data_IF_072427621541
#
_entry.id   IF_072427621541
#
_cell.length_a   1.000
_cell.length_b   1.000
_cell.length_c   1.000
_cell.angle_alpha   90.00
_cell.angle_beta   90.00
_cell.angle_gamma   90.00
#
_symmetry.space_group_name_H-M   'P 1'
#
loop_
_entity.id
_entity.type
_entity.pdbx_description
1 polymer ?
#
# COMPACT_ATOMS: atom_id res chain seq x y z
N UNK A 1 29.78 66.93 3.49
CA UNK A 1 31.39 67.24 2.79
C UNK A 1 31.31 66.24 2.05
N UNK A 2 31.36 66.63 0.91
CA UNK A 2 31.64 66.26 -0.59
C UNK A 2 31.59 64.65 -0.72
N UNK A 3 30.47 65.01 -2.29
CA UNK A 3 30.54 65.49 -3.57
C UNK A 3 31.03 64.58 -4.53
N UNK A 4 29.92 64.76 -5.57
CA UNK A 4 30.70 64.20 -6.80
C UNK A 4 30.66 62.78 -7.39
N UNK A 5 30.28 62.61 -8.30
CA UNK A 5 29.70 63.39 -9.65
C UNK A 5 29.27 62.08 -10.76
N UNK A 6 28.59 62.77 -11.84
CA UNK A 6 27.51 61.71 -12.58
C UNK A 6 28.57 61.83 -13.83
N UNK A 7 27.92 60.93 -14.38
CA UNK A 7 28.05 61.82 -16.17
C UNK A 7 27.58 59.75 -17.01
N UNK A 8 26.05 59.93 -17.53
CA UNK A 8 25.16 59.95 -18.95
C UNK A 8 26.51 59.43 -20.28
N UNK A 9 25.84 58.31 -20.59
CA UNK A 9 25.81 58.35 -22.33
C UNK A 9 24.52 57.94 -22.95
N UNK A 10 23.51 58.45 -23.08
CA UNK A 10 22.87 57.99 -24.34
C UNK A 10 23.24 57.51 -25.54
N UNK A 11 23.19 56.62 -26.43
CA UNK A 11 23.24 56.25 -27.56
C UNK A 11 22.19 55.62 -28.02
N UNK A 12 20.99 56.25 -29.00
CA UNK A 12 20.51 55.32 -29.61
C UNK A 12 20.73 54.82 -30.92
N UNK A 13 20.38 53.82 -31.18
CA UNK A 13 19.99 53.65 -32.81
C UNK A 13 19.16 51.86 -33.30
N UNK A 14 18.68 52.60 -33.93
CA UNK A 14 17.67 51.52 -35.38
C UNK A 14 16.90 50.35 -34.86
N UNK A 15 15.94 50.42 -35.58
CA UNK A 15 14.91 49.27 -36.06
C UNK A 15 15.90 48.12 -36.77
N UNK A 16 15.17 46.97 -36.64
CA UNK A 16 15.09 46.08 -37.71
C UNK A 16 13.96 45.06 -37.12
N UNK A 17 12.69 45.36 -37.77
CA UNK A 17 12.27 44.20 -37.47
C UNK A 17 12.77 42.96 -38.34
N UNK A 18 12.51 41.79 -37.49
CA UNK A 18 13.25 40.30 -38.25
C UNK A 18 12.19 39.10 -37.34
N UNK A 19 11.00 38.99 -38.33
CA UNK A 19 10.07 37.94 -37.60
C UNK A 19 10.88 36.64 -37.53
N UNK A 20 10.94 36.27 -36.33
CA UNK A 20 11.40 34.81 -36.30
C UNK A 20 10.04 34.20 -35.50
N UNK A 21 9.55 33.43 -36.48
CA UNK A 21 8.66 32.20 -35.91
C UNK A 21 9.84 30.91 -35.72
N UNK A 22 10.09 31.30 -34.21
CA UNK A 22 10.63 30.44 -33.63
C UNK A 22 9.90 29.42 -33.06
N UNK A 23 10.02 27.95 -33.66
CA UNK A 23 9.04 26.77 -33.53
C UNK A 23 9.88 26.84 -31.53
N UNK A 24 8.90 26.25 -31.17
CA UNK A 24 8.71 26.32 -29.80
C UNK A 24 9.22 24.72 -29.69
N UNK A 25 10.47 24.45 -29.83
CA UNK A 25 11.02 23.02 -29.29
C UNK A 25 10.53 22.51 -28.15
N UNK A 26 9.81 21.48 -28.05
CA UNK A 26 9.56 20.56 -27.11
C UNK A 26 10.68 20.85 -25.87
N UNK A 27 10.92 21.34 -24.88
CA UNK A 27 12.25 20.94 -24.35
C UNK A 27 11.71 19.55 -23.65
N UNK A 28 12.82 19.04 -23.86
CA UNK A 28 12.80 17.37 -23.48
C UNK A 28 12.46 17.60 -22.33
N UNK A 29 11.76 16.23 -21.95
CA UNK A 29 11.12 15.94 -20.30
C UNK A 29 12.40 15.82 -19.83
N UNK A 30 13.34 16.23 -18.71
CA UNK A 30 14.08 15.76 -18.09
C UNK A 30 13.44 14.09 -17.28
N UNK A 31 14.31 13.69 -18.30
CA UNK A 31 14.36 11.92 -18.25
C UNK A 31 15.22 12.47 -16.85
N UNK A 32 14.31 11.27 -15.85
CA UNK A 32 14.92 11.08 -14.74
C UNK A 32 16.12 10.04 -15.12
N UNK A 33 17.32 10.33 -15.98
CA UNK A 33 18.51 9.28 -16.20
C UNK A 33 18.56 8.97 -14.58
N UNK A 34 18.37 7.79 -14.79
CA UNK A 34 17.97 6.55 -13.74
C UNK A 34 19.97 7.22 -12.86
N UNK A 35 19.76 8.11 -11.96
CA UNK A 35 21.20 8.07 -11.30
C UNK A 35 21.94 6.64 -12.03
N UNK A 36 22.56 6.67 -12.59
CA UNK A 36 23.44 5.38 -13.43
C UNK A 36 24.02 4.70 -12.27
N UNK A 37 23.47 3.59 -11.77
CA UNK A 37 24.26 2.98 -10.57
C UNK A 37 24.92 2.75 -11.37
N UNK A 38 26.15 2.46 -11.09
CA UNK A 38 27.21 1.72 -10.79
C UNK A 38 26.55 0.50 -10.06
N UNK A 39 26.60 -0.68 -11.06
CA UNK A 39 26.41 -2.10 -10.33
C UNK A 39 26.84 -2.03 -8.59
N UNK A 40 26.67 -1.28 -7.63
CA UNK A 40 26.98 -1.54 -6.48
C UNK A 40 26.15 -2.62 -6.46
N UNK A 41 26.99 -3.70 -5.85
CA UNK A 41 26.04 -4.94 -5.38
C UNK A 41 25.91 -5.20 -4.29
N UNK A 42 25.06 -3.92 -3.88
CA UNK A 42 24.84 -3.62 -2.49
C UNK A 42 23.43 -4.60 -2.17
N UNK A 43 23.65 -5.16 -1.06
CA UNK A 43 22.82 -6.74 -0.41
C UNK A 43 21.32 -5.51 0.00
N UNK A 44 20.57 -6.23 -0.35
CA UNK A 44 19.01 -5.63 -0.12
C UNK A 44 19.22 -5.02 1.44
N UNK A 45 18.25 -4.66 2.60
CA UNK A 45 18.86 -3.71 3.48
C UNK A 45 18.01 -5.39 4.70
N UNK A 46 17.32 -5.57 4.06
CA UNK A 46 17.26 -7.07 5.20
C UNK A 46 18.05 -8.59 4.93
N UNK A 47 18.31 -8.37 4.11
CA UNK A 47 19.42 -9.48 3.31
C UNK A 47 20.19 -9.75 4.47
N UNK A 48 19.71 -11.06 4.64
CA UNK A 48 20.32 -11.84 6.19
C UNK A 48 19.38 -12.37 6.97
N UNK A 49 18.27 -11.57 6.90
CA UNK A 49 17.24 -11.44 8.03
C UNK A 49 16.20 -12.78 7.50
N UNK A 50 16.09 -13.30 8.37
CA UNK A 50 14.91 -14.50 7.95
C UNK A 50 13.88 -14.42 8.98
N UNK A 51 12.31 -14.46 8.29
CA UNK A 51 11.35 -14.28 8.78
C UNK A 51 10.10 -15.63 9.03
N UNK A 52 9.89 -16.45 9.59
CA UNK A 52 8.99 -17.18 10.16
C UNK A 52 7.66 -16.51 10.28
N UNK A 53 6.68 -16.62 9.00
CA UNK A 53 5.72 -16.20 8.27
C UNK A 53 4.07 -17.19 8.69
N UNK A 54 3.86 -17.21 10.23
CA UNK A 54 2.74 -18.26 10.15
C UNK A 54 1.58 -17.02 10.27
N UNK A 55 1.24 -15.78 9.29
CA UNK A 55 -0.13 -15.40 8.73
C UNK A 55 -0.26 -15.84 7.76
N UNK A 56 -2.29 -15.30 7.84
CA UNK A 56 -2.81 -15.77 6.72
C UNK A 56 -3.56 -14.45 6.24
N UNK A 57 -4.31 -14.67 5.52
CA UNK A 57 -5.25 -13.74 4.18
C UNK A 57 -4.32 -12.31 4.20
N UNK A 58 -4.79 -10.99 4.90
CA UNK A 58 -3.80 -9.71 3.90
C UNK A 58 -3.23 -9.03 4.96
N UNK A 59 -3.73 -8.74 5.92
CA UNK A 59 -2.68 -7.77 7.29
C UNK A 59 -1.10 -8.37 7.43
N UNK A 60 -0.97 -9.51 7.89
CA UNK A 60 0.21 -10.16 8.57
C UNK A 60 1.01 -10.62 7.50
N UNK A 61 0.09 -10.91 5.70
CA UNK A 61 1.25 -11.42 4.75
C UNK A 61 1.41 -9.96 4.34
N UNK A 62 0.81 -8.94 4.19
CA UNK A 62 1.00 -7.62 3.45
C UNK A 62 2.78 -6.97 4.02
N UNK A 63 2.44 -7.76 5.62
CA UNK A 63 3.89 -7.17 7.00
C UNK A 63 5.16 -8.08 6.12
N UNK A 64 4.67 -9.19 5.91
CA UNK A 64 5.63 -9.79 5.40
C UNK A 64 6.11 -9.96 3.85
N UNK A 65 5.21 -10.12 3.25
CA UNK A 65 5.50 -9.40 1.70
C UNK A 65 6.53 -8.09 1.65
N UNK A 66 6.37 -7.06 2.66
CA UNK A 66 6.92 -6.05 2.62
C UNK A 66 8.62 -6.56 3.29
N UNK A 67 8.71 -7.17 3.83
CA UNK A 67 10.28 -7.41 4.74
C UNK A 67 10.84 -8.56 3.69
N UNK A 68 9.65 -9.15 2.57
CA UNK A 68 10.62 -9.95 1.78
C UNK A 68 10.87 -9.43 0.92
N UNK A 69 10.22 -8.05 0.02
CA UNK A 69 10.45 -7.05 -1.28
C UNK A 69 11.96 -6.74 -0.64
N UNK A 70 12.45 -6.05 0.84
CA UNK A 70 13.37 -5.48 1.05
C UNK A 70 14.43 -6.40 1.19
N UNK A 71 14.70 -7.45 1.22
CA UNK A 71 15.52 -8.58 0.97
C UNK A 71 15.39 -9.54 1.93
N UNK A 72 14.19 -9.88 3.02
CA UNK A 72 14.08 -10.82 4.04
C UNK A 72 13.81 -12.08 3.48
N UNK A 73 14.63 -13.52 3.56
CA UNK A 73 13.97 -14.70 3.56
C UNK A 73 12.67 -14.73 4.19
N UNK A 74 11.56 -15.22 3.81
CA UNK A 74 10.57 -15.28 4.14
C UNK A 74 9.78 -16.90 4.09
N UNK A 75 9.58 -17.47 5.24
CA UNK A 75 9.20 -18.85 5.08
C UNK A 75 7.73 -19.10 5.94
N UNK A 76 6.61 -19.15 4.80
CA UNK A 76 5.71 -18.61 5.35
C UNK A 76 5.16 -19.88 5.28
N UNK A 77 4.77 -20.63 6.45
CA UNK A 77 3.63 -21.65 7.36
C UNK A 77 2.52 -21.70 6.70
N UNK A 78 2.12 -22.86 6.36
CA UNK A 78 0.62 -23.03 5.30
C UNK A 78 0.30 -24.23 5.85
N UNK A 79 -1.05 -24.71 6.14
CA UNK A 79 -1.99 -26.21 6.49
C UNK A 79 -0.98 -27.03 5.12
N UNK A 80 -0.69 -28.14 5.48
CA UNK A 80 -0.17 -28.74 4.71
C UNK A 80 -1.09 -29.35 3.12
N UNK A 81 -2.76 -29.06 3.54
CA UNK A 81 -3.28 -29.73 2.58
C UNK A 81 -3.89 -28.54 1.48
N UNK A 82 -4.75 -27.27 2.95
CA UNK A 82 -5.59 -26.23 2.29
C UNK A 82 -4.83 -25.16 2.21
N UNK A 83 -4.10 -24.86 2.40
CA UNK A 83 -2.69 -23.68 2.41
C UNK A 83 -3.43 -22.31 3.41
N UNK A 84 -2.98 -21.25 2.72
CA UNK A 84 -3.52 -19.95 3.44
C UNK A 84 -4.82 -20.05 2.76
N UNK A 85 -6.16 -19.45 3.64
CA UNK A 85 -7.24 -19.37 3.19
C UNK A 85 -7.65 -18.99 1.92
N UNK A 86 -6.99 -17.60 1.75
CA UNK A 86 -7.01 -17.23 0.68
C UNK A 86 -6.44 -17.64 -1.05
N UNK A 87 -6.46 -19.06 -0.67
CA UNK A 87 -5.87 -20.10 -2.30
C UNK A 87 -7.02 -19.97 -2.60
N UNK A 88 -8.11 -20.63 -1.52
CA UNK A 88 -9.71 -21.06 -2.03
C UNK A 88 -10.59 -19.70 -2.53
N UNK A 89 -9.92 -18.55 -2.32
CA UNK A 89 -11.01 -17.29 -2.37
C UNK A 89 -11.04 -16.51 -3.96
N UNK A 90 -10.71 -17.49 -4.76
CA UNK A 90 -11.55 -17.63 -6.30
C UNK A 90 -12.83 -17.41 -6.48
N UNK A 91 -13.46 -17.28 -7.77
CA UNK A 91 -12.73 -16.23 -8.86
C UNK A 91 -12.46 -14.69 -8.24
N UNK A 92 -11.42 -14.52 -9.01
CA UNK A 92 -10.39 -14.78 -10.15
C UNK A 92 -9.31 -15.28 -9.35
N UNK A 93 -9.22 -16.61 -10.74
CA UNK A 93 -7.97 -17.74 -10.44
C UNK A 93 -7.23 -17.33 -11.76
N UNK A 94 -6.06 -18.18 -11.66
CA UNK A 94 -5.25 -17.96 -13.30
C UNK A 94 -4.95 -19.34 -12.83
N UNK A 95 -5.35 -19.69 -14.18
CA UNK A 95 -5.19 -21.46 -14.31
C UNK A 95 -4.07 -21.53 -14.11
N UNK A 96 -3.24 -23.27 -14.04
CA UNK A 96 -2.48 -24.01 -13.78
C UNK A 96 -2.26 -23.94 -15.64
N UNK A 97 -0.86 -23.89 -15.81
CA UNK A 97 -0.50 -24.27 -17.62
C UNK A 97 0.45 -25.23 -17.80
N UNK A 98 1.10 -26.42 -16.43
CA UNK A 98 1.98 -27.39 -16.67
C UNK A 98 1.61 -28.70 -16.75
N UNK A 99 0.25 -28.83 -16.61
CA UNK A 99 -0.52 -30.23 -16.91
C UNK A 99 -1.01 -30.74 -15.72
N UNK A 100 -0.25 -30.46 -14.49
CA UNK A 100 -0.17 -31.34 -13.24
C UNK A 100 -1.47 -30.79 -12.81
N UNK A 101 -2.59 -31.80 -11.93
CA UNK A 101 -3.36 -31.78 -11.35
C UNK A 101 -3.46 -31.08 -9.86
N UNK A 102 -3.72 -30.49 -9.36
CA UNK A 102 -4.07 -30.10 -8.04
C UNK A 102 -5.50 -29.70 -7.48
N UNK A 103 -5.26 -29.41 -6.12
CA UNK A 103 -6.35 -29.66 -5.19
C UNK A 103 -7.66 -27.95 -5.41
N UNK A 104 -6.71 -27.45 -6.29
CA UNK A 104 -7.04 -25.64 -6.14
C UNK A 104 -7.30 -25.51 -7.84
N UNK A 105 -8.15 -24.78 -8.72
CA UNK A 105 -8.39 -24.59 -10.17
C UNK A 105 -7.15 -23.98 -10.22
N UNK A 106 -6.65 -22.95 -9.85
CA UNK A 106 -5.94 -22.14 -9.94
C UNK A 106 -4.80 -21.71 -9.19
N UNK A 107 -4.24 -20.43 -9.17
CA UNK A 107 -3.82 -19.74 -8.34
C UNK A 107 -4.71 -18.27 -7.74
N UNK A 108 -5.76 -18.22 -6.58
CA UNK A 108 -6.45 -16.85 -6.08
C UNK A 108 -5.18 -15.70 -6.57
N UNK A 109 -5.99 -14.85 -7.47
CA UNK A 109 -5.65 -13.53 -7.36
C UNK A 109 -5.50 -13.04 -6.29
N UNK A 110 -5.89 -13.27 -5.05
CA UNK A 110 -6.08 -12.58 -3.71
C UNK A 110 -4.65 -13.23 -3.15
N UNK A 111 -4.69 -14.89 -3.21
CA UNK A 111 -3.06 -15.36 -2.41
C UNK A 111 -2.03 -14.71 -3.52
N UNK A 112 -1.73 -14.25 -4.71
CA UNK A 112 -1.04 -13.42 -5.62
C UNK A 112 -0.94 -12.03 -5.18
N UNK A 113 -1.42 -12.06 -4.62
CA UNK A 113 -1.46 -10.43 -4.19
C UNK A 113 -0.37 -10.15 -3.33
N UNK A 114 -0.04 -11.04 -2.20
CA UNK A 114 0.60 -10.74 -1.18
C UNK A 114 1.44 -11.61 -0.76
N UNK A 115 2.19 -12.49 -1.76
CA UNK A 115 2.79 -13.65 -1.48
C UNK A 115 3.73 -13.73 -1.86
N UNK A 116 4.35 -12.89 -2.91
CA UNK A 116 5.35 -12.55 -4.05
C UNK A 116 6.72 -12.79 -2.42
N UNK A 117 8.11 -13.44 -3.23
CA UNK A 117 8.81 -12.97 -2.57
C UNK A 117 9.03 -14.08 -1.19
N UNK A 118 8.28 -14.70 -0.94
CA UNK A 118 8.13 -15.89 -0.19
C UNK A 118 8.83 -17.04 -0.89
N UNK A 119 8.73 -18.04 0.63
CA UNK A 119 9.18 -19.67 -0.07
C UNK A 119 7.76 -20.15 1.33
N UNK A 120 7.10 -21.10 0.42
CA UNK A 120 5.75 -21.92 1.14
C UNK A 120 6.08 -23.43 1.75
N UNK A 121 6.18 -23.49 3.13
CA UNK A 121 6.21 -24.75 3.84
C UNK A 121 4.95 -25.40 4.08
N UNK A 122 4.88 -26.76 3.90
CA UNK A 122 2.97 -27.49 3.82
C UNK A 122 3.51 -27.98 5.68
N UNK A 123 2.91 -27.59 6.68
CA UNK A 123 3.38 -27.89 7.63
C UNK A 123 2.37 -27.83 8.91
N UNK A 124 1.68 -28.84 9.54
CA UNK A 124 0.74 -28.93 10.69
C UNK A 124 1.13 -28.99 11.52
N UNK A 125 1.11 -28.42 12.64
CA UNK A 125 1.31 -28.20 14.10
C UNK A 125 0.24 -28.57 14.85
N UNK A 126 -0.34 -29.35 14.31
CA UNK A 126 -1.21 -29.67 15.22
C UNK A 126 -1.05 -31.29 15.96
N UNK A 127 0.01 -31.49 15.67
CA UNK A 127 1.26 -32.77 15.99
C UNK A 127 2.14 -32.06 16.92
N UNK A 128 2.62 -32.92 17.77
CA UNK A 128 4.20 -32.73 18.33
C UNK A 128 5.44 -32.52 17.29
N UNK A 129 5.30 -33.42 16.12
CA UNK A 129 6.37 -33.38 15.49
C UNK A 129 6.38 -31.38 14.99
N UNK A 130 5.43 -31.29 13.95
CA UNK A 130 5.02 -30.06 13.56
C UNK A 130 5.80 -29.04 14.73
N UNK A 131 5.15 -28.77 15.89
CA UNK A 131 5.27 -27.64 17.05
C UNK A 131 6.90 -28.27 16.94
N UNK A 132 7.53 -29.45 17.22
CA UNK A 132 9.16 -29.69 17.13
C UNK A 132 9.87 -28.72 16.09
N UNK A 133 9.24 -28.62 14.46
CA UNK A 133 9.92 -28.26 13.42
C UNK A 133 9.66 -26.67 13.59
N UNK A 134 8.16 -26.10 14.09
CA UNK A 134 8.03 -24.47 13.73
C UNK A 134 9.23 -24.33 15.53
N UNK A 135 9.41 -24.74 16.29
CA UNK A 135 10.74 -24.60 17.69
C UNK A 135 11.90 -24.64 16.80
N UNK A 136 12.36 -24.93 15.68
CA UNK A 136 13.45 -25.75 15.53
C UNK A 136 13.57 -24.51 14.35
N UNK A 137 12.61 -24.17 13.41
CA UNK A 137 12.52 -22.83 13.05
C UNK A 137 12.44 -21.57 13.61
N UNK A 138 11.82 -21.49 14.58
CA UNK A 138 12.22 -20.24 15.65
C UNK A 138 13.75 -20.19 16.30
N UNK A 139 14.51 -21.23 16.56
CA UNK A 139 15.76 -20.72 16.64
C UNK A 139 16.43 -19.85 15.18
N UNK A 140 16.20 -20.66 14.16
CA UNK A 140 16.98 -20.21 12.98
C UNK A 140 16.31 -18.60 12.61
N UNK A 141 15.14 -18.58 13.07
CA UNK A 141 14.80 -17.11 12.62
C UNK A 141 14.81 -16.01 13.61
N UNK A 142 14.57 -14.41 12.48
CA UNK A 142 15.26 -13.17 13.23
C UNK A 142 13.19 -12.76 13.91
N UNK A 143 12.78 -12.90 13.20
CA UNK A 143 10.92 -12.67 13.08
C UNK A 143 10.60 -13.67 12.84
N UNK A 144 9.34 -13.73 13.77
CA UNK A 144 8.26 -14.42 13.74
C UNK A 144 6.37 -13.38 13.64
N UNK A 145 6.22 -13.70 12.66
CA UNK A 145 4.88 -12.98 12.53
C UNK A 145 3.60 -13.95 12.22
N UNK A 146 2.72 -13.37 13.34
CA UNK A 146 1.45 -14.27 13.61
C UNK A 146 0.27 -13.40 13.33
N UNK A 147 -1.15 -13.84 13.06
CA UNK A 147 -2.49 -13.72 12.93
C UNK A 147 -3.30 -14.11 14.04
N UNK A 148 -3.04 -15.09 14.51
CA UNK A 148 -3.92 -15.87 15.27
C UNK A 148 -4.84 -15.13 16.53
N UNK A 149 -6.04 -15.47 16.89
CA UNK A 149 -6.67 -15.03 18.35
C UNK A 149 -5.99 -15.27 19.33
N UNK A 150 -5.60 -14.14 19.91
CA UNK A 150 -4.52 -13.53 21.38
C UNK A 150 -5.31 -15.71 22.34
N UNK A 151 -3.46 -15.39 22.51
CA UNK A 151 -3.64 -16.50 23.29
C UNK A 151 -3.89 -18.40 22.75
N UNK A 152 -4.54 -18.35 21.55
CA UNK A 152 -4.85 -19.32 20.70
C UNK A 152 -3.74 -20.19 20.71
N UNK A 153 -2.31 -19.63 20.52
CA UNK A 153 -0.81 -20.06 20.05
C UNK A 153 -0.26 -20.70 21.61
N UNK A 154 -0.86 -20.05 22.43
CA UNK A 154 -0.30 -20.96 23.85
C UNK A 154 -0.43 -22.43 24.03
N UNK A 155 -1.26 -22.91 23.48
CA UNK A 155 -1.73 -24.53 23.67
C UNK A 155 -1.04 -25.47 22.65
N UNK A 156 0.03 -24.67 21.41
CA UNK A 156 0.82 -25.33 20.75
C UNK A 156 2.42 -24.75 21.33
N UNK A 157 2.50 -23.95 22.50
CA UNK A 157 3.97 -23.95 23.14
C UNK A 157 4.77 -22.57 21.86
N UNK A 158 3.45 -22.08 20.54
CA UNK A 158 4.27 -20.85 19.81
C UNK A 158 4.01 -19.27 20.33
N UNK A 159 3.24 -19.32 21.29
CA UNK A 159 3.11 -17.60 22.43
C UNK A 159 4.69 -17.45 22.14
N UNK A 160 4.36 -15.97 22.51
CA UNK A 160 5.70 -15.05 22.32
C UNK A 160 6.52 -15.21 23.90
N UNK A 161 5.95 -16.02 25.53
CA UNK A 161 6.42 -16.32 26.59
C UNK A 161 7.40 -17.74 26.17
N UNK A 162 6.91 -18.61 25.62
CA UNK A 162 7.43 -19.58 25.00
C UNK A 162 8.65 -19.40 23.93
N UNK A 163 8.48 -18.90 23.14
CA UNK A 163 9.45 -18.52 21.81
C UNK A 163 10.27 -17.97 22.31
N UNK A 164 10.19 -16.30 23.12
CA UNK A 164 11.18 -15.95 23.37
C UNK A 164 12.25 -16.19 24.19
N UNK A 165 11.81 -17.76 24.93
CA UNK A 165 12.84 -18.52 25.67
C UNK A 165 13.86 -19.27 25.23
N UNK A 166 12.88 -19.46 23.35
CA UNK A 166 13.62 -20.24 23.02
C UNK A 166 14.82 -19.77 22.05
N UNK A 167 14.32 -18.64 21.68
CA UNK A 167 15.41 -17.46 20.91
C UNK A 167 15.01 -15.70 21.05
N UNK A 168 15.76 -15.47 22.25
CA UNK A 168 15.54 -14.31 23.21
C UNK A 168 16.14 -13.11 21.99
N UNK A 169 16.36 -13.19 20.72
CA UNK A 169 17.01 -12.16 20.07
C UNK A 169 15.46 -11.78 19.34
N UNK A 170 14.33 -12.87 19.15
CA UNK A 170 13.65 -13.20 17.94
C UNK A 170 12.38 -11.94 18.01
N UNK A 171 12.42 -11.26 17.31
CA UNK A 171 11.24 -10.19 17.19
C UNK A 171 9.79 -11.04 16.79
N UNK A 172 8.99 -11.04 17.56
CA UNK A 172 7.70 -11.76 17.73
C UNK A 172 6.59 -10.34 17.61
N UNK A 173 5.71 -10.79 16.00
CA UNK A 173 4.72 -9.53 15.96
C UNK A 173 3.50 -10.26 16.08
N UNK A 174 2.19 -9.86 16.61
CA UNK A 174 0.98 -10.26 16.72
C UNK A 174 0.08 -9.73 15.75
N UNK A 175 -0.88 -9.89 14.48
CA UNK A 175 -1.32 -9.30 14.07
C UNK A 175 -2.81 -9.46 14.13
N UNK A 176 -3.96 -8.55 15.09
CA UNK A 176 -4.81 -9.17 15.33
C UNK A 176 -6.23 -8.24 15.11
N UNK A 177 -7.52 -8.18 15.43
CA UNK A 177 -8.30 -7.32 15.27
C UNK A 177 -8.14 -6.58 16.71
N UNK A 178 -8.05 -6.50 17.30
CA UNK A 178 -8.54 -5.55 18.61
C UNK A 178 -7.47 -5.80 19.53
N UNK A 179 -5.72 -6.35 19.33
CA UNK A 179 -5.08 -6.29 20.05
C UNK A 179 -4.86 -7.32 21.35
N UNK A 180 -3.39 -7.53 22.17
CA UNK A 180 -3.56 -8.56 22.83
C UNK A 180 -3.88 -8.30 24.37
N UNK A 181 -4.35 -7.27 24.19
CA UNK A 181 -5.11 -6.79 25.58
C UNK A 181 -6.24 -6.04 25.55
N UNK A 182 -7.05 -5.29 26.76
CA UNK A 182 -8.53 -4.57 26.49
C UNK A 182 -9.60 -5.61 26.38
N UNK A 183 -10.79 -4.89 26.63
CA UNK A 183 -11.97 -5.45 26.88
C UNK A 183 -12.29 -5.74 25.28
N UNK A 184 -12.06 -6.31 24.43
CA UNK A 184 -12.50 -6.96 23.12
C UNK A 184 -11.05 -7.56 22.67
N UNK A 185 -10.49 -7.94 23.65
CA UNK A 185 -9.06 -9.19 22.88
C UNK A 185 -9.29 -10.66 22.39
N UNK A 186 -10.32 -11.21 22.56
CA UNK A 186 -10.60 -12.26 22.43
C UNK A 186 -11.57 -12.17 21.69
N UNK A 187 -11.97 -11.06 20.61
CA UNK A 187 -13.05 -11.05 19.84
C UNK A 187 -12.41 -10.84 18.29
N UNK A 188 -12.34 -12.12 17.45
CA UNK A 188 -12.52 -12.10 15.96
C UNK A 188 -12.63 -10.42 15.20
N UNK A 189 -11.87 -10.33 14.64
CA UNK A 189 -11.70 -8.83 13.80
C UNK A 189 -11.33 -9.02 12.80
N UNK A 190 -11.95 -8.53 11.33
CA UNK A 190 -11.54 -8.27 10.13
C UNK A 190 -11.93 -7.57 9.44
N UNK A 191 -11.37 -6.45 8.44
CA UNK A 191 -11.36 -5.41 8.14
C UNK A 191 -12.25 -4.81 7.88
N UNK A 192 -13.38 -4.84 7.83
CA UNK A 192 -14.75 -4.38 7.51
C UNK A 192 -15.43 -4.44 8.69
N UNK A 193 -15.36 -5.22 9.64
CA UNK A 193 -16.00 -5.23 10.96
C UNK A 193 -15.22 -4.03 11.87
N UNK A 194 -13.66 -3.71 11.83
CA UNK A 194 -12.95 -2.83 12.28
C UNK A 194 -12.88 -1.33 11.09
N UNK A 195 -13.52 -1.02 10.03
CA UNK A 195 -13.63 0.09 9.70
C UNK A 195 -15.60 0.47 10.19
N UNK A 196 -16.12 -0.66 10.21
CA UNK A 196 -16.96 0.07 11.08
C UNK A 196 -17.18 0.45 12.46
N UNK A 197 -16.35 -0.16 13.39
CA UNK A 197 -16.50 -0.21 14.84
C UNK A 197 -15.76 1.33 14.92
N UNK A 198 -14.72 1.49 13.97
CA UNK A 198 -13.57 2.33 14.02
C UNK A 198 -13.94 3.25 13.72
N UNK A 199 -15.13 4.03 12.82
CA UNK A 199 -15.68 4.69 12.20
C UNK A 199 -15.16 5.61 10.89
N UNK A 200 -14.20 4.35 9.75
CA UNK A 200 -14.40 4.78 8.84
C UNK A 200 -15.00 4.67 7.92
N UNK A 201 -15.86 3.74 8.16
CA UNK A 201 -17.27 3.58 7.29
C UNK A 201 -18.25 4.84 7.91
N UNK A 202 -18.36 4.64 8.51
CA UNK A 202 -19.18 6.21 9.10
C UNK A 202 -18.55 7.13 8.06
N UNK A 203 -17.50 8.05 8.44
CA UNK A 203 -17.11 8.86 7.42
C UNK A 203 -16.64 8.70 5.87
N UNK A 204 -16.77 7.03 5.16
CA UNK A 204 -17.38 6.71 4.00
C UNK A 204 -18.12 6.68 3.14
N UNK A 205 -18.45 7.32 1.41
CA UNK A 205 -19.71 7.27 0.79
C UNK A 205 -20.25 9.20 0.60
N UNK A 206 -21.44 9.17 -0.14
CA UNK A 206 -21.90 10.30 -0.34
C UNK A 206 -23.13 10.55 1.19
N UNK A 207 -22.95 11.74 1.03
CA UNK A 207 -23.54 12.43 2.37
C UNK A 207 -24.84 11.47 2.86
N UNK A 208 -25.79 11.94 1.81
CA UNK A 208 -27.34 11.01 1.96
C UNK A 208 -27.38 9.79 1.77
N UNK A 209 -26.20 9.17 1.91
CA UNK A 209 -26.74 7.61 1.49
C UNK A 209 -25.87 6.93 2.67
N UNK A 210 -26.48 6.01 2.60
CA UNK A 210 -25.57 4.71 3.84
C UNK A 210 -24.43 4.75 3.77
N UNK A 211 -23.63 4.68 5.05
CA UNK A 211 -21.92 3.97 5.03
C UNK A 211 -21.44 3.12 4.33
N UNK A 212 -20.84 3.14 3.65
CA UNK A 212 -20.06 2.10 3.07
C UNK A 212 -18.96 2.03 3.12
N UNK A 213 -18.09 0.37 3.28
CA UNK A 213 -17.11 0.03 3.46
C UNK A 213 -15.69 1.10 2.20
N UNK A 214 -14.52 0.93 2.59
CA UNK A 214 -13.56 1.17 1.41
C UNK A 214 -13.36 0.24 0.66
N UNK A 215 -12.88 0.54 -1.02
CA UNK A 215 -13.11 -0.26 -2.23
C UNK A 215 -11.92 -1.45 -1.89
N UNK A 216 -10.63 -1.32 -0.87
CA UNK A 216 -9.70 -2.38 -1.01
C UNK A 216 -10.00 -2.54 0.61
N UNK A 217 -9.59 -3.40 1.33
CA UNK A 217 -9.16 -3.73 2.52
C UNK A 217 -7.80 -3.13 3.09
N UNK A 218 -8.41 -1.11 3.36
CA UNK A 218 -7.18 -0.78 3.58
C UNK A 218 -6.98 -0.97 5.22
N UNK A 219 -7.70 -1.18 6.09
CA UNK A 219 -7.61 -1.33 7.86
C UNK A 219 -6.50 -2.72 7.78
N UNK A 220 -6.44 -3.55 7.17
CA UNK A 220 -5.65 -4.75 6.71
C UNK A 220 -4.57 -3.74 6.41
N UNK A 221 -4.69 -3.59 5.11
CA UNK A 221 -3.11 -3.19 4.21
C UNK A 221 -2.36 -2.04 5.52
N UNK A 222 -2.78 -0.96 5.98
CA UNK A 222 -2.02 0.07 6.68
C UNK A 222 -1.67 -0.73 8.23
N UNK A 223 -2.39 -2.02 8.64
CA UNK A 223 -1.78 -2.86 9.98
C UNK A 223 -0.94 -3.12 9.47
N UNK A 224 -0.85 -4.04 8.38
CA UNK A 224 0.59 -4.50 7.50
C UNK A 224 1.35 -3.44 7.73
N UNK A 225 1.47 -2.73 6.96
CA UNK A 225 2.72 -1.65 7.19
C UNK A 225 2.90 -1.10 8.43
N UNK A 226 2.02 -0.72 9.77
CA UNK A 226 2.23 -0.96 10.62
C UNK A 226 3.47 -1.71 11.56
N UNK A 227 2.77 -2.83 11.06
CA UNK A 227 3.69 -3.82 11.41
C UNK A 227 5.06 -4.13 11.01
N UNK A 228 5.30 -4.02 10.10
CA UNK A 228 6.16 -3.74 9.44
C UNK A 228 7.25 -2.97 9.54
N UNK A 229 6.73 -2.13 9.55
CA UNK A 229 7.81 -0.52 10.57
C UNK A 229 8.06 -1.03 12.11
N UNK A 230 7.03 -1.26 12.52
CA UNK A 230 7.20 -1.90 14.42
C UNK A 230 8.32 -3.18 14.25
N UNK A 231 8.21 -3.76 13.09
CA UNK A 231 9.59 -5.03 13.11
C UNK A 231 10.88 -4.58 12.82
N UNK A 232 10.52 -3.12 11.69
CA UNK A 232 12.09 -2.91 11.19
C UNK A 232 12.96 -1.79 12.20
N UNK A 233 11.82 -0.89 13.22
CA UNK A 233 12.10 -0.27 14.67
C UNK A 233 12.93 -1.54 15.54
N UNK A 234 12.10 -2.81 15.68
CA UNK A 234 12.94 -3.74 16.89
C UNK A 234 14.04 -4.60 16.21
N UNK A 235 13.97 -4.65 14.93
CA UNK A 235 14.98 -5.06 14.41
C UNK A 235 16.12 -4.11 14.29
N UNK A 236 15.95 -2.64 14.28
CA UNK A 236 16.93 -2.02 14.78
C UNK A 236 17.61 -1.31 16.21
N UNK A 237 16.42 -1.60 17.10
CA UNK A 237 16.86 -1.74 18.41
C UNK A 237 18.07 -2.95 18.57
N UNK A 238 17.59 -3.98 18.37
CA UNK A 238 18.26 -5.34 18.58
C UNK A 238 19.24 -5.28 18.42
N UNK A 239 20.08 -4.50 17.59
CA UNK A 239 21.54 -4.11 17.35
C UNK A 239 22.10 -3.81 18.10
N UNK A 240 21.77 -3.00 19.13
CA UNK A 240 22.29 -2.68 20.65
C UNK A 240 22.21 -3.09 21.54
N UNK A 241 20.74 -4.05 21.89
CA UNK A 241 20.10 -4.61 22.69
C UNK A 241 20.83 -6.13 22.73
N UNK A 242 20.85 -6.41 21.66
CA UNK A 242 21.37 -8.29 21.31
C UNK A 242 19.47 -9.17 21.32
N UNK A 243 18.45 -8.28 22.02
CA UNK A 243 17.49 -9.06 22.15
C UNK A 243 16.24 -8.23 21.41
N UNK A 244 15.08 -9.63 20.99
CA UNK A 244 13.83 -9.09 20.34
C UNK A 244 12.64 -8.52 21.51
N UNK A 245 11.64 -8.32 21.01
CA UNK A 245 10.89 -8.03 21.37
C UNK A 245 9.65 -8.44 21.06
N UNK A 246 8.20 -8.57 21.92
CA UNK A 246 6.88 -8.12 21.27
C UNK A 246 6.38 -7.24 20.58
N UNK A 247 5.85 -7.30 19.56
CA UNK A 247 5.25 -6.14 19.20
C UNK A 247 3.34 -6.47 18.89
N UNK A 248 2.62 -5.82 19.56
CA UNK A 248 1.17 -6.18 19.23
C UNK A 248 0.69 -5.38 18.34
N UNK A 249 0.28 -5.05 17.39
CA UNK A 249 -0.23 -4.24 16.22
C UNK A 249 -1.72 -4.96 16.05
N UNK A 250 -2.94 -4.26 16.51
CA UNK A 250 -4.12 -4.18 16.11
C UNK A 250 -4.90 -3.69 14.97
N UNK A 251 -5.80 -3.90 14.14
CA UNK A 251 -6.37 -3.62 12.87
C UNK A 251 -7.40 -1.92 13.85
N UNK A 252 -7.80 -1.98 14.91
CA UNK A 252 -8.63 -1.48 15.75
C UNK A 252 -7.52 -0.11 15.85
N UNK A 253 -6.16 -0.55 16.59
CA UNK A 253 -5.67 0.95 16.62
C UNK A 253 -4.94 1.84 15.28
N UNK A 254 -4.54 1.07 14.56
CA UNK A 254 -4.07 1.30 13.35
C UNK A 254 -5.31 1.96 12.92
N UNK A 255 -6.37 1.54 12.52
CA UNK A 255 -7.60 2.14 12.26
C UNK A 255 -7.67 3.14 12.61
N UNK A 256 -7.71 3.72 13.93
CA UNK A 256 -8.06 4.94 15.26
C UNK A 256 -6.94 5.98 14.33
N UNK A 257 -5.75 5.61 14.35
CA UNK A 257 -4.55 6.26 13.76
C UNK A 257 -4.59 6.73 12.15
N UNK A 258 -5.34 5.91 11.50
CA UNK A 258 -5.74 6.43 10.02
C UNK A 258 -6.58 7.30 10.23
N UNK A 259 -7.59 7.77 11.13
CA UNK A 259 -8.69 8.48 11.28
C UNK A 259 -7.91 10.12 11.30
N UNK A 260 -6.65 10.00 11.67
CA UNK A 260 -6.15 11.27 11.10
C UNK A 260 -6.55 12.18 11.95
N UNK A 261 -6.85 13.60 10.91
CA UNK A 261 -7.51 15.06 10.61
C UNK A 261 -9.09 14.90 11.15
N UNK A 262 -9.57 13.95 10.95
CA UNK A 262 -11.11 13.57 11.45
C UNK A 262 -11.06 13.67 13.00
N UNK A 263 -10.29 12.52 13.44
CA UNK A 263 -10.11 11.99 14.93
C UNK A 263 -9.79 13.78 15.43
N UNK A 264 -8.68 14.07 14.67
CA UNK A 264 -8.15 15.23 15.76
C UNK A 264 -8.99 16.69 15.95
N UNK A 265 -9.86 17.08 14.63
CA UNK A 265 -11.46 17.68 14.87
C UNK A 265 -12.09 17.28 15.86
N UNK A 266 -12.32 16.34 16.12
CA UNK A 266 -13.52 15.62 17.41
C UNK A 266 -13.01 16.16 18.20
N UNK A 267 -11.61 15.61 18.76
CA UNK A 267 -10.99 15.42 19.75
C UNK A 267 -10.36 17.41 20.35
N UNK A 268 -9.97 18.04 19.52
CA UNK A 268 -9.70 19.63 20.07
C UNK A 268 -10.59 19.98 19.89
N UNK A 269 -12.07 20.04 19.42
CA UNK A 269 -13.18 20.68 19.50
C UNK A 269 -14.43 20.13 20.43
N UNK A 270 -14.43 18.97 20.76
CA UNK A 270 -15.29 18.29 21.24
C UNK A 270 -16.84 18.39 20.68
N UNK A 271 -16.61 18.82 19.21
CA UNK A 271 -17.79 18.35 18.44
C UNK A 271 -18.04 17.60 17.40
N UNK A 272 -19.15 16.83 17.25
CA UNK A 272 -19.68 15.83 16.63
C UNK A 272 -18.84 16.29 14.86
N UNK A 273 -18.44 14.99 14.56
CA UNK A 273 -17.71 15.34 13.12
C UNK A 273 -18.44 15.41 12.19
N UNK A 274 -18.46 15.84 10.69
CA UNK A 274 -19.22 16.23 9.68
C UNK A 274 -19.72 15.50 9.34
N UNK A 275 -19.65 14.31 9.31
CA UNK A 275 -20.20 13.02 8.31
C UNK A 275 -19.56 12.41 7.27
N UNK A 276 -20.14 12.00 6.23
CA UNK A 276 -19.45 11.78 4.94
C UNK A 276 -19.52 13.26 4.10
N UNK A 277 -18.63 13.10 2.62
CA UNK A 277 -18.55 13.88 2.29
C UNK A 277 -18.57 13.56 0.57
N UNK A 278 -18.34 12.34 0.06
CA UNK A 278 -18.23 11.71 -1.09
C UNK A 278 -16.88 11.85 -1.52
N UNK A 279 -16.75 12.12 -2.50
CA UNK A 279 -15.49 12.86 -3.01
C UNK A 279 -14.73 14.33 -2.59
N UNK A 280 -15.78 14.98 -1.76
CA UNK A 280 -15.80 16.06 -1.49
C UNK A 280 -14.77 16.36 -0.90
N UNK A 281 -13.83 17.68 -0.18
CA UNK A 281 -13.07 17.66 0.82
C UNK A 281 -14.57 18.73 1.79
N UNK A 282 -13.89 18.15 2.80
CA UNK A 282 -15.16 18.92 3.95
C UNK A 282 -15.32 20.73 4.04
N UNK A 283 -13.57 21.21 4.22
CA UNK A 283 -13.83 22.45 4.24
C UNK A 283 -12.54 22.93 3.35
N UNK A 284 -12.73 22.53 1.97
CA UNK A 284 -12.14 23.20 1.08
C UNK A 284 -12.78 23.06 -0.14
N UNK A 285 -13.31 24.22 -0.89
CA UNK A 285 -14.15 24.13 -2.36
C UNK A 285 -13.61 25.15 -3.36
N UNK A 286 -13.50 24.66 -4.93
CA UNK A 286 -13.39 23.22 -5.23
C UNK A 286 -12.70 22.47 -4.38
N UNK A 287 -13.20 20.88 -4.53
CA UNK A 287 -11.99 20.01 -4.33
C UNK A 287 -12.54 18.64 -4.05
N UNK A 288 -13.20 18.20 -5.56
CA UNK A 288 -13.92 16.98 -5.57
C UNK A 288 -13.87 16.68 -6.80
N UNK A 289 -14.47 15.59 -7.18
CA UNK A 289 -14.56 14.82 -8.08
C UNK A 289 -16.35 15.41 -8.81
N UNK A 290 -16.52 15.94 -10.50
CA UNK A 290 -17.52 16.23 -10.75
C UNK A 290 -17.45 15.15 -12.42
N UNK A 291 -19.25 15.53 -12.65
CA UNK A 291 -18.95 14.85 -13.77
C UNK A 291 -19.04 16.13 -15.04
N UNK A 292 -18.12 15.11 -16.24
CA UNK A 292 -17.98 15.10 -17.39
C UNK A 292 -18.87 15.30 -18.39
N UNK A 293 -18.94 15.50 -19.88
CA UNK A 293 -19.83 15.22 -20.69
C UNK A 293 -19.49 13.62 -20.52
N UNK A 294 -18.74 12.93 -20.51
CA UNK A 294 -18.35 11.59 -20.34
C UNK A 294 -18.16 10.70 -19.47
N UNK A 295 -17.48 11.43 -18.58
CA UNK A 295 -17.16 10.30 -17.20
C UNK A 295 -16.91 11.41 -15.71
N UNK A 296 -15.90 11.20 -14.93
CA UNK A 296 -15.71 12.04 -14.06
C UNK A 296 -14.31 12.53 -13.82
N UNK A 297 -13.94 13.90 -13.23
CA UNK A 297 -12.82 14.43 -13.39
C UNK A 297 -12.47 15.36 -11.75
N UNK A 298 -11.68 14.85 -11.49
CA UNK A 298 -11.21 15.49 -10.04
C UNK A 298 -10.51 16.90 -10.12
N UNK A 299 -10.86 17.65 -9.50
CA UNK A 299 -10.22 18.79 -9.79
C UNK A 299 -10.44 19.72 -7.87
N UNK A 300 -8.98 20.33 -8.02
CA UNK A 300 -8.54 20.92 -6.89
C UNK A 300 -8.05 22.41 -6.88
N UNK A 301 -9.27 22.83 -6.55
CA UNK A 301 -8.97 24.73 -6.53
C UNK A 301 -8.77 24.90 -5.10
N UNK A 302 -7.48 24.29 -4.59
CA UNK A 302 -7.56 24.65 -3.05
C UNK A 302 -7.54 25.91 -2.02
N UNK A 303 -6.90 26.87 -3.07
CA UNK A 303 -6.94 27.46 -2.47
C UNK A 303 -6.75 28.87 -3.59
N UNK A 304 -6.96 30.13 -2.74
CA UNK A 304 -7.64 31.17 -3.68
C UNK A 304 -6.61 31.41 -5.23
N UNK A 305 -5.48 30.99 -5.63
CA UNK A 305 -4.76 31.07 -6.46
C UNK A 305 -4.91 29.88 -7.44
N UNK A 306 -5.11 28.57 -7.01
CA UNK A 306 -5.43 27.50 -7.74
C UNK A 306 -7.29 27.74 -8.35
N UNK A 307 -7.55 28.40 -7.17
CA UNK A 307 -9.43 28.86 -7.63
C UNK A 307 -9.47 29.52 -8.92
N UNK A 308 -9.08 30.74 -8.88
CA UNK A 308 -8.69 31.22 -10.40
C UNK A 308 -8.05 31.18 -11.55
N UNK A 309 -7.31 30.21 -10.98
CA UNK A 309 -6.56 29.01 -12.41
C UNK A 309 -7.87 28.43 -12.63
N UNK A 310 -8.04 27.57 -12.06
CA UNK A 310 -9.93 27.13 -11.84
C UNK A 310 -10.65 28.02 -13.45
N UNK A 311 -11.12 28.79 -12.36
CA UNK A 311 -11.68 29.98 -13.52
C UNK A 311 -11.53 30.28 -14.43
N UNK A 312 -9.94 30.42 -14.91
CA UNK A 312 -9.71 31.16 -16.54
C UNK A 312 -9.76 29.37 -17.10
N UNK A 313 -9.48 28.51 -16.74
CA UNK A 313 -9.17 27.38 -17.16
C UNK A 313 -11.15 26.90 -17.89
N UNK A 314 -11.92 27.09 -17.20
CA UNK A 314 -13.47 27.30 -17.13
C UNK A 314 -13.84 28.40 -18.45
N UNK A 315 -13.21 29.45 -18.57
CA UNK A 315 -13.46 30.18 -19.37
C UNK A 315 -14.55 31.86 -18.31
N UNK A 316 -14.44 31.32 -16.85
CA UNK A 316 -15.27 31.94 -16.13
C UNK A 316 -14.56 33.13 -15.40
N UNK A 317 -13.25 33.75 -15.54
CA UNK A 317 -12.73 34.64 -14.81
C UNK A 317 -13.59 35.45 -13.95
N UNK A 318 -14.47 35.81 -14.40
CA UNK A 318 -15.81 36.87 -13.80
C UNK A 318 -15.85 36.01 -12.25
N UNK A 319 -16.23 34.52 -11.73
CA UNK A 319 -16.39 34.19 -10.46
C UNK A 319 -14.85 34.55 -9.86
N UNK A 320 -13.58 34.64 -10.15
CA UNK A 320 -12.72 35.44 -9.37
C UNK A 320 -12.92 36.62 -8.45
N UNK A 321 -13.75 37.70 -8.56
CA UNK A 321 -14.32 38.52 -8.08
C UNK A 321 -15.57 38.55 -7.64
N UNK A 322 -16.15 37.37 -7.73
CA UNK A 322 -17.75 37.31 -7.55
C UNK A 322 -17.67 37.20 -5.98
N UNK A 323 -18.41 38.25 -5.04
CA UNK A 323 -18.32 38.04 -3.90
C UNK A 323 -19.13 36.91 -3.03
N UNK A 324 -19.68 36.28 -3.42
CA UNK A 324 -19.64 34.88 -3.02
C UNK A 324 -18.90 33.79 -2.74
N UNK A 325 -17.66 34.07 -3.36
CA UNK A 325 -16.32 33.15 -3.52
C UNK A 325 -14.76 34.03 -3.34
N UNK A 326 -14.71 34.71 -3.65
CA UNK A 326 -13.22 35.35 -3.45
C UNK A 326 -12.72 35.10 -1.85
N UNK A 327 -13.42 34.21 -1.12
CA UNK A 327 -12.59 33.60 -0.53
C UNK A 327 -12.79 31.89 -0.08
N UNK A 328 -11.88 31.31 0.49
CA UNK A 328 -12.39 29.67 0.48
C UNK A 328 -13.52 29.96 2.20
N UNK A 329 -13.34 30.32 2.65
CA UNK A 329 -14.15 30.22 3.47
C UNK A 329 -16.07 30.71 2.98
N UNK A 330 -15.66 31.81 2.03
CA UNK A 330 -17.19 31.92 1.55
C UNK A 330 -17.75 30.62 0.51
N UNK A 331 -16.28 30.30 -0.31
CA UNK A 331 -16.85 29.19 -0.99
C UNK A 331 -17.25 28.30 -0.15
N UNK A 332 -16.79 27.53 0.95
CA UNK A 332 -17.44 26.90 1.68
C UNK A 332 -19.05 27.20 1.81
N UNK A 333 -19.13 28.16 2.63
CA UNK A 333 -20.60 28.92 2.87
C UNK A 333 -21.37 28.56 1.82
N UNK A 334 -21.22 28.87 0.35
CA UNK A 334 -21.39 29.09 -0.81
C UNK A 334 -21.43 27.72 -1.89
N UNK A 335 -21.02 26.34 -1.01
CA UNK A 335 -20.46 25.50 -1.60
C UNK A 335 -21.71 24.81 -2.86
N UNK A 336 -22.89 24.38 -2.26
CA UNK A 336 -23.69 24.08 -3.41
C UNK A 336 -23.96 24.67 -4.62
N UNK A 337 -23.80 26.20 -4.55
CA UNK A 337 -23.98 26.79 -5.67
C UNK A 337 -23.10 26.72 -7.16
N UNK A 338 -21.82 26.97 -6.01
CA UNK A 338 -20.22 26.91 -6.52
C UNK A 338 -19.93 25.27 -7.28
N UNK A 339 -20.36 24.75 -6.45
CA UNK A 339 -20.12 23.36 -7.28
C UNK A 339 -20.71 22.60 -8.51
N UNK A 340 -22.05 23.43 -8.30
CA UNK A 340 -23.34 23.08 -9.25
C UNK A 340 -22.56 23.93 -10.49
N UNK A 341 -22.15 25.50 -10.51
CA UNK A 341 -21.86 25.83 -11.45
C UNK A 341 -20.44 25.30 -12.19
N UNK A 342 -19.77 24.62 -11.11
CA UNK A 342 -18.63 24.25 -11.83
C UNK A 342 -18.41 22.99 -12.64
N UNK A 343 -19.74 22.21 -12.52
CA UNK A 343 -20.27 20.97 -12.66
C UNK A 343 -20.66 21.13 -14.20
N UNK A 344 -21.53 22.32 -13.93
CA UNK A 344 -22.32 22.81 -15.48
C UNK A 344 -21.24 22.96 -16.52
N UNK A 345 -19.93 23.68 -16.26
CA UNK A 345 -18.97 24.04 -17.15
C UNK A 345 -18.29 22.85 -17.68
N UNK A 346 -18.02 21.92 -16.78
CA UNK A 346 -17.34 20.73 -16.84
C UNK A 346 -18.11 19.43 -17.60
N UNK A 347 -19.41 19.79 -17.36
CA UNK A 347 -20.30 18.87 -18.83
C UNK A 347 -20.28 19.53 -19.88
N UNK A 348 -19.95 20.23 -20.06
CA UNK A 348 -19.60 20.68 -21.45
C UNK A 348 -18.69 20.23 -22.93
N UNK A 349 -17.52 19.27 -21.90
CA UNK A 349 -16.67 18.64 -22.60
C UNK A 349 -16.46 17.35 -21.88
N UNK A 350 -15.48 16.53 -22.81
CA UNK A 350 -14.88 15.18 -22.38
C UNK A 350 -13.99 15.61 -21.44
N UNK A 351 -13.82 14.28 -20.57
CA UNK A 351 -12.82 14.33 -19.34
C UNK A 351 -11.22 14.47 -20.11
N UNK A 352 -10.87 13.68 -21.26
CA UNK A 352 -9.90 13.95 -21.97
C UNK A 352 -9.80 15.53 -22.61
N UNK A 353 -10.41 15.50 -23.16
CA UNK A 353 -10.53 17.90 -23.50
C UNK A 353 -9.92 18.30 -22.28
N UNK A 354 -10.70 18.22 -21.29
CA UNK A 354 -10.51 18.86 -19.84
C UNK A 354 -9.00 18.86 -19.47
N UNK A 355 -8.24 17.47 -19.28
CA UNK A 355 -7.17 16.90 -18.96
C UNK A 355 -6.03 17.81 -20.26
N UNK A 356 -6.24 18.11 -21.36
CA UNK A 356 -5.23 18.88 -22.38
C UNK A 356 -5.47 20.35 -21.55
N UNK A 357 -6.85 20.52 -21.51
CA UNK A 357 -6.67 22.36 -21.09
C UNK A 357 -6.69 22.21 -19.70
N UNK A 358 -6.26 21.46 -18.72
CA UNK A 358 -5.69 21.96 -17.68
C UNK A 358 -4.24 21.81 -17.19
N UNK A 359 -3.53 20.66 -18.70
CA UNK A 359 -1.92 20.60 -18.65
C UNK A 359 -1.43 21.59 -18.20
N UNK A 360 -0.28 21.44 -17.60
CA UNK A 360 0.53 22.50 -17.50
C UNK A 360 0.36 23.80 -16.68
N UNK A 361 -1.12 23.76 -16.34
CA UNK A 361 -1.92 24.99 -15.00
C UNK A 361 -1.29 25.09 -14.23
N UNK A 362 -0.37 24.06 -13.36
CA UNK A 362 -0.02 23.96 -12.25
C UNK A 362 -0.76 24.02 -11.12
N UNK A 363 -2.18 23.41 -11.40
CA UNK A 363 -3.48 22.95 -10.33
C UNK A 363 -3.76 21.38 -10.89
N UNK A 364 -4.43 21.09 -9.51
CA UNK A 364 -4.22 19.44 -8.82
C UNK A 364 -5.41 18.89 -10.00
N UNK A 365 -5.74 17.92 -10.73
CA UNK A 365 -6.55 17.67 -11.87
C UNK A 365 -6.15 16.27 -12.07
N UNK A 366 -7.36 15.12 -12.20
CA UNK A 366 -6.51 13.89 -12.90
C UNK A 366 -8.21 13.11 -13.13
N UNK A 367 -8.11 12.29 -14.11
CA UNK A 367 -9.58 11.92 -14.74
C UNK A 367 -9.57 10.39 -13.38
N UNK A 368 -10.89 10.16 -13.15
CA UNK A 368 -11.64 9.46 -12.16
C UNK A 368 -11.22 7.80 -12.95
N UNK A 369 -9.94 7.02 -13.03
CA UNK A 369 -10.08 5.69 -13.59
C UNK A 369 -10.27 4.75 -13.00
N UNK A 370 -10.57 3.79 -14.36
CA UNK A 370 -11.28 2.25 -13.29
C UNK A 370 -10.06 1.54 -13.23
N UNK A 371 -10.10 0.35 -12.32
CA UNK A 371 -8.59 -0.25 -12.31
C UNK A 371 -7.87 -0.93 -13.59
N UNK A 372 -8.58 -0.84 -14.68
CA UNK A 372 -7.80 -1.38 -16.25
C UNK A 372 -7.17 -0.13 -16.78
N UNK A 373 -7.76 1.12 -16.80
CA UNK A 373 -6.90 2.44 -16.71
C UNK A 373 -6.13 2.40 -16.00
N UNK A 374 -5.76 2.07 -14.47
CA UNK A 374 -5.08 2.42 -14.09
C UNK A 374 -3.87 1.59 -13.89
N UNK A 375 -3.71 0.06 -14.04
CA UNK A 375 -2.82 -0.72 -14.53
C UNK A 375 -2.15 -0.36 -15.65
N UNK A 376 -2.60 0.29 -16.78
CA UNK A 376 -2.22 0.48 -17.99
C UNK A 376 -1.44 2.12 -18.08
N UNK A 377 -1.92 2.60 -17.02
CA UNK A 377 -1.82 4.03 -17.57
C UNK A 377 -0.14 4.25 -17.23
N UNK A 378 0.31 5.29 -18.48
CA UNK A 378 1.65 5.97 -18.64
C UNK A 378 2.75 5.81 -17.81
N UNK A 379 2.13 6.53 -16.78
CA UNK A 379 3.02 6.68 -15.40
C UNK A 379 3.19 5.42 -14.88
N UNK A 380 2.22 4.68 -14.60
CA UNK A 380 2.13 3.49 -13.70
C UNK A 380 3.51 2.75 -14.41
N UNK A 381 2.70 2.38 -15.86
CA UNK A 381 4.39 1.80 -16.50
C UNK A 381 5.60 2.15 -16.54
N UNK A 382 5.79 3.79 -16.62
CA UNK A 382 6.94 4.32 -17.00
C UNK A 382 8.33 4.33 -14.97
N UNK A 383 6.97 3.59 -14.75
CA UNK A 383 7.43 3.37 -12.70
C UNK A 383 7.85 2.35 -12.38
N UNK A 384 7.82 1.53 -13.11
CA UNK A 384 7.26 -0.13 -13.56
C UNK A 384 7.02 -0.87 -12.11
N UNK A 385 5.33 -0.21 -11.74
CA UNK A 385 4.57 -0.63 -11.08
C UNK A 385 3.72 -2.31 -11.05
N UNK A 386 4.05 -2.29 -12.58
CA UNK A 386 3.46 -3.66 -12.70
C UNK A 386 4.63 -4.41 -13.37
N UNK A 387 4.93 -5.79 -12.52
CA UNK A 387 6.14 -6.30 -13.43
C UNK A 387 5.14 -7.90 -13.39
N UNK A 388 6.22 -8.75 -14.98
CA UNK A 388 5.60 -9.51 -15.31
C UNK A 388 6.59 -10.73 -14.80
N UNK A 389 6.12 -11.81 -13.98
CA UNK A 389 7.06 -12.86 -13.73
C UNK A 389 6.72 -14.27 -14.00
N UNK A 390 7.50 -14.80 -14.25
CA UNK A 390 7.61 -16.28 -14.59
C UNK A 390 6.83 -17.10 -13.35
N UNK A 391 5.76 -18.03 -13.04
CA UNK A 391 4.82 -18.82 -12.35
C UNK A 391 4.92 -20.13 -12.54
N UNK A 392 5.59 -20.92 -11.59
CA UNK A 392 6.31 -22.26 -11.79
C UNK A 392 4.87 -23.01 -12.61
N UNK A 393 3.66 -22.93 -12.32
CA UNK A 393 2.88 -23.63 -12.75
C UNK A 393 1.62 -22.71 -13.47
N UNK A 394 1.41 -21.55 -13.69
CA UNK A 394 1.03 -20.78 -14.19
C UNK A 394 1.56 -20.09 -15.25
N UNK A 395 2.74 -20.11 -15.99
CA UNK A 395 3.33 -19.51 -16.85
C UNK A 395 3.65 -17.79 -16.36
N UNK A 396 2.96 -17.38 -17.29
CA UNK A 396 3.50 -15.22 -16.83
C UNK A 396 2.16 -15.06 -16.03
N UNK A 397 2.70 -14.26 -14.92
CA UNK A 397 2.11 -13.40 -14.16
C UNK A 397 2.44 -11.88 -14.33
N UNK A 398 1.12 -10.87 -14.01
CA UNK A 398 1.92 -9.88 -13.78
C UNK A 398 1.10 -9.23 -12.32
N UNK A 399 2.14 -8.92 -11.39
CA UNK A 399 1.94 -8.76 -9.95
C UNK A 399 1.97 -6.60 -10.19
N UNK A 400 1.87 -6.59 -9.14
CA UNK A 400 2.02 -4.81 -8.72
C UNK A 400 3.38 -4.99 -7.80
N UNK A 401 4.29 -4.46 -8.54
CA UNK A 401 5.43 -4.25 -7.49
C UNK A 401 6.25 -3.35 -6.57
N UNK A 402 6.52 -3.84 -5.76
CA UNK A 402 7.33 -2.56 -4.31
C UNK A 402 6.97 -1.38 -5.11
N UNK A 403 6.48 -0.31 -3.97
CA UNK A 403 5.98 1.25 -4.66
C UNK A 403 7.17 1.81 -4.03
N UNK A 404 8.03 1.92 -3.39
CA UNK A 404 9.24 2.98 -2.76
C UNK A 404 10.48 2.71 -3.50
N UNK A 405 10.73 3.64 -3.72
CA UNK A 405 12.02 3.36 -5.29
C UNK A 405 13.26 4.18 -4.50
N UNK A 406 14.33 3.75 -4.69
CA UNK A 406 15.56 3.87 -3.94
C UNK A 406 16.72 4.32 -4.59
N UNK A 407 17.76 5.16 -4.05
CA UNK A 407 18.85 5.38 -4.82
C UNK A 407 19.91 4.81 -5.14
N UNK A 408 19.67 3.75 -4.34
CA UNK A 408 21.03 2.69 -4.35
C UNK A 408 20.66 1.35 -4.43
N UNK A 409 19.44 0.96 -3.87
CA UNK A 409 18.98 -0.65 -4.09
C UNK A 409 17.94 -0.45 -4.94
N UNK A 410 17.56 -1.30 -5.55
CA UNK A 410 16.39 -1.57 -6.15
C UNK A 410 15.69 -2.93 -5.65
N UNK A 411 14.63 -2.91 -4.40
CA UNK A 411 13.77 -3.80 -4.72
C UNK A 411 12.64 -4.04 -5.47
N UNK A 412 12.70 -5.17 -5.53
CA UNK A 412 11.81 -6.03 -6.97
C UNK A 412 11.22 -7.40 -6.54
N UNK A 413 10.19 -7.90 -7.57
CA UNK A 413 9.81 -8.98 -7.17
C UNK A 413 10.56 -10.23 -7.72
N UNK A 414 11.70 -11.07 -6.43
CA UNK A 414 12.47 -12.02 -7.03
C UNK A 414 11.82 -13.43 -7.04
N UNK A 415 10.89 -13.96 -6.22
CA UNK A 415 10.52 -15.06 -6.63
C UNK A 415 8.86 -14.83 -7.05
N UNK A 416 7.56 -15.16 -7.90
CA UNK A 416 6.14 -15.46 -7.71
C UNK A 416 6.26 -15.76 -6.21
N UNK A 417 4.51 -15.63 -6.33
CA UNK A 417 4.11 -16.25 -4.86
C UNK A 417 4.54 -17.73 -5.37
N UNK A 418 4.38 -18.79 -4.14
CA UNK A 418 5.16 -20.04 -4.34
C UNK A 418 3.56 -20.57 -4.00
N UNK A 419 3.66 -21.90 -4.79
CA UNK A 419 2.71 -22.77 -4.70
C UNK A 419 2.51 -23.36 -3.27
N UNK A 420 1.49 -24.46 -3.10
CA UNK A 420 1.00 -24.91 -1.44
C UNK A 420 2.71 -25.27 -1.19
N UNK A 421 3.66 -25.61 -0.60
CA UNK A 421 4.27 -27.00 0.25
C UNK A 421 5.76 -26.57 -0.45
N UNK A 422 5.77 -25.51 -1.93
CA UNK A 422 6.69 -25.51 -2.66
C UNK A 422 7.95 -26.08 -1.89
N UNK A 423 8.67 -25.43 -1.03
CA UNK A 423 9.51 -25.24 -0.56
C UNK A 423 10.09 -25.78 1.26
N UNK A 424 8.64 -27.14 0.83
CA UNK A 424 8.63 -28.10 2.29
C UNK A 424 10.47 -28.75 2.53
N UNK A 425 10.44 -29.65 0.97
CA UNK A 425 11.97 -30.37 1.59
C UNK A 425 12.99 -29.50 1.46
N UNK A 426 13.39 -28.49 0.93
CA UNK A 426 14.69 -27.71 0.82
C UNK A 426 14.88 -26.76 2.05
N UNK A 427 13.42 -26.48 2.73
CA UNK A 427 13.30 -25.92 3.91
C UNK A 427 13.89 -26.62 5.08
N UNK A 428 13.00 -28.31 5.41
CA UNK A 428 13.65 -29.29 6.27
C UNK A 428 14.82 -29.51 5.71
N UNK A 429 15.78 -29.82 4.99
CA UNK A 429 16.87 -30.50 4.54
C UNK A 429 18.58 -28.90 4.72
N UNK A 430 17.52 -28.47 3.95
CA UNK A 430 19.22 -26.95 4.24
C UNK A 430 19.12 -26.25 5.31
N UNK A 431 17.46 -25.61 5.46
CA UNK A 431 17.94 -25.37 7.19
C UNK A 431 17.99 -25.72 8.63
N UNK A 432 17.10 -27.06 8.72
CA UNK A 432 17.04 -27.75 9.65
C UNK A 432 17.68 -29.35 9.56
N UNK A 433 18.61 -29.61 8.62
CA UNK A 433 19.31 -30.68 8.48
C UNK A 433 18.33 -31.92 8.40
N UNK A 434 17.20 -32.02 7.96
CA UNK A 434 16.63 -33.33 7.98
C UNK A 434 16.82 -34.32 6.82
N UNK A 435 16.91 -35.11 6.84
CA UNK A 435 17.06 -36.20 6.04
C UNK A 435 15.86 -36.86 5.30
N UNK A 436 16.41 -37.52 3.88
CA UNK A 436 14.64 -37.37 3.32
C UNK A 436 13.92 -38.57 3.65
N UNK A 437 14.59 -39.99 4.34
CA UNK A 437 13.86 -40.68 4.67
C UNK A 437 12.96 -40.36 6.31
N UNK A 438 13.51 -39.09 6.83
CA UNK A 438 12.45 -38.25 8.02
C UNK A 438 11.35 -37.71 7.66
N UNK A 439 11.92 -36.78 5.99
CA UNK A 439 10.94 -36.20 5.47
C UNK A 439 10.25 -36.87 5.16
N UNK A 440 9.84 -38.21 4.50
CA UNK A 440 9.39 -38.85 3.96
C UNK A 440 8.37 -39.71 5.10
N UNK A 441 8.76 -40.04 6.19
CA UNK A 441 8.18 -40.13 7.41
C UNK A 441 7.71 -39.36 8.12
N UNK A 442 7.49 -38.04 7.96
CA UNK A 442 6.40 -36.38 8.41
C UNK A 442 5.38 -36.16 7.34
N UNK A 443 5.69 -36.98 5.75
CA UNK A 443 4.87 -36.64 5.01
C UNK A 443 3.19 -38.02 4.91
N UNK A 444 4.08 -39.61 5.48
CA UNK A 444 3.28 -40.53 5.86
C UNK A 444 2.41 -40.18 7.07
N UNK A 445 3.15 -39.20 8.22
CA UNK A 445 2.22 -39.09 9.14
C UNK A 445 1.38 -37.92 9.08
N UNK A 446 1.35 -36.89 7.87
CA UNK A 446 0.67 -35.90 7.41
C UNK A 446 0.85 -34.75 8.09
N UNK A 447 2.39 -34.43 8.68
CA UNK A 447 3.41 -33.79 9.79
C UNK A 447 3.19 -32.10 8.45
N UNK A 448 3.62 -32.84 6.99
CA UNK A 448 4.22 -31.88 5.94
C UNK A 448 3.50 -32.10 4.94
N UNK A 449 3.46 -31.18 3.79
CA UNK A 449 3.05 -31.46 2.40
C UNK A 449 4.18 -32.40 1.95
#
# INVERSE_FOLDING_TARGET
>A
MSSFGALSRVAACSARSRSVVGRLAAQPHRQWRGIATKQVNEKLPLAGIRVLDMTRVLAGPTCTQILGDLGAEIIKVEHPTRGDDTRSWGPPDLAYTDGVERSFPGESAYYLSVNRNKKSIGLSFNNPEGIAILHKLAQKCDVLVENYLPGSLKKYQLDYETISKINPSLVYASVTGYGQTGPYSDRAGYDVMVEAEMGLMHITGERDRPPVKVGVAVTDISTGMYTAIGVLAALYSRRDTGLGQWIDASLSDCQVAGLANIASSVLVTGKKDSGRWGTAHATVVPYRAYKTKDTNIAVGGCNDKLYGILCRKLGKPEWITDERFITNALRVKHREVLDAMVEAELQLRTTQEWLEIFEGSGMPYAAVNDIQGTVNHEHVLARNMIEEVAHPACGKVKLVNHPVKYSRIEPKIRTPPPLLGQHTDEVLKELLGFEEGEISGLREKKTVA
#
